data_IF_058632107749
#
_entry.id   IF_058632107749
#
_cell.length_a   1.000
_cell.length_b   1.000
_cell.length_c   1.000
_cell.angle_alpha   90.00
_cell.angle_beta   90.00
_cell.angle_gamma   90.00
#
_symmetry.space_group_name_H-M   'P 1'
#
loop_
_entity.id
_entity.type
_entity.pdbx_description
1 polymer ?
#
# COMPACT_ATOMS: atom_id res chain seq x y z
N UNK A 1 -7.04 -38.66 15.18
CA UNK A 1 -8.17 -38.31 16.33
C UNK A 1 -9.20 -39.32 15.68
N UNK A 2 -9.63 -39.90 16.67
CA UNK A 2 -10.86 -41.41 16.58
C UNK A 2 -12.49 -40.67 16.22
N UNK A 3 -12.70 -41.37 15.09
CA UNK A 3 -14.06 -40.78 14.34
C UNK A 3 -14.91 -41.11 15.61
N UNK A 4 -15.68 -40.40 16.55
CA UNK A 4 -17.04 -40.69 16.95
C UNK A 4 -17.72 -41.15 16.63
N UNK A 5 -18.58 -42.13 16.83
CA UNK A 5 -19.63 -42.81 16.43
C UNK A 5 -20.95 -43.14 17.29
N UNK A 6 -21.73 -42.23 17.13
CA UNK A 6 -22.60 -42.57 18.33
C UNK A 6 -23.54 -44.09 18.35
N UNK A 7 -23.79 -44.61 19.07
CA UNK A 7 -25.03 -45.39 18.84
C UNK A 7 -26.25 -44.83 19.25
N UNK A 8 -27.30 -45.36 18.84
CA UNK A 8 -28.52 -44.99 18.38
C UNK A 8 -29.21 -43.78 20.02
N UNK A 9 -29.05 -44.88 20.62
CA UNK A 9 -29.11 -44.21 22.38
C UNK A 9 -28.30 -42.63 22.64
N UNK A 10 -26.97 -42.86 22.31
CA UNK A 10 -25.97 -41.91 22.41
C UNK A 10 -26.43 -40.86 21.48
N UNK A 11 -27.27 -40.95 20.43
CA UNK A 11 -27.50 -40.06 19.05
C UNK A 11 -28.35 -38.98 19.86
N UNK A 12 -29.63 -40.24 20.26
CA UNK A 12 -31.54 -39.85 20.72
C UNK A 12 -31.04 -39.31 21.96
N UNK A 13 -30.03 -39.47 22.86
CA UNK A 13 -29.62 -38.37 23.63
C UNK A 13 -29.26 -36.89 23.50
N UNK A 14 -28.19 -37.17 22.99
CA UNK A 14 -28.01 -35.52 21.84
C UNK A 14 -28.88 -34.38 21.34
N UNK A 15 -29.60 -35.61 20.61
CA UNK A 15 -30.77 -35.22 20.09
C UNK A 15 -31.96 -34.02 20.95
N UNK A 16 -31.54 -34.79 22.06
CA UNK A 16 -33.04 -34.34 23.37
C UNK A 16 -32.62 -33.18 24.21
N UNK A 17 -30.74 -33.56 24.29
CA UNK A 17 -29.97 -32.19 25.01
C UNK A 17 -29.67 -31.00 24.33
N UNK A 18 -29.68 -30.96 22.56
CA UNK A 18 -28.71 -29.85 22.04
C UNK A 18 -29.12 -28.33 22.52
N UNK A 19 -31.02 -28.31 22.95
CA UNK A 19 -31.46 -27.01 23.00
C UNK A 19 -30.61 -26.44 24.03
N UNK A 20 -30.13 -25.20 23.85
CA UNK A 20 -29.73 -24.42 25.32
C UNK A 20 -28.38 -24.61 25.66
N UNK A 21 -27.45 -25.33 25.54
CA UNK A 21 -26.68 -26.08 26.19
C UNK A 21 -25.31 -25.57 24.75
N UNK A 22 -24.52 -25.02 25.38
CA UNK A 22 -23.32 -25.24 24.76
C UNK A 22 -22.16 -26.56 24.00
N UNK A 23 -21.47 -26.23 23.45
CA UNK A 23 -20.79 -28.18 23.02
C UNK A 23 -20.04 -28.54 24.01
N UNK A 24 -19.23 -27.54 24.56
CA UNK A 24 -18.66 -28.22 26.30
C UNK A 24 -19.21 -29.18 26.94
N UNK A 25 -20.51 -27.88 27.46
CA UNK A 25 -21.34 -28.34 28.47
C UNK A 25 -22.00 -29.71 28.30
N UNK A 26 -22.19 -29.69 27.13
CA UNK A 26 -23.36 -31.15 26.13
C UNK A 26 -22.02 -31.82 25.83
N UNK A 27 -20.73 -32.04 26.23
CA UNK A 27 -19.86 -33.16 25.74
C UNK A 27 -19.75 -33.43 27.15
N UNK A 28 -19.64 -32.58 28.65
CA UNK A 28 -19.53 -33.38 29.58
C UNK A 28 -20.60 -33.73 30.35
N UNK A 29 -21.98 -33.34 30.12
CA UNK A 29 -23.10 -34.10 30.18
C UNK A 29 -23.02 -35.26 29.52
N UNK A 30 -23.06 -35.54 28.18
CA UNK A 30 -22.53 -37.09 27.43
C UNK A 30 -21.55 -37.90 28.09
N UNK A 31 -20.32 -37.53 28.65
CA UNK A 31 -19.69 -38.15 28.76
C UNK A 31 -19.35 -38.68 30.61
N UNK A 32 -20.21 -37.63 31.65
CA UNK A 32 -20.86 -38.40 32.57
C UNK A 32 -22.09 -39.29 32.45
N UNK A 33 -22.97 -39.17 31.52
CA UNK A 33 -24.22 -40.20 31.45
C UNK A 33 -23.32 -41.85 31.50
N UNK A 34 -22.48 -41.52 30.17
CA UNK A 34 -22.21 -42.60 28.92
C UNK A 34 -21.02 -43.36 29.90
N UNK A 35 -19.96 -42.63 30.50
CA UNK A 35 -18.74 -42.90 31.01
C UNK A 35 -17.80 -42.92 29.44
N UNK A 36 -17.63 -41.72 28.82
CA UNK A 36 -17.15 -41.74 27.70
C UNK A 36 -16.36 -40.99 27.80
N UNK A 37 -15.53 -40.63 27.01
CA UNK A 37 -14.27 -39.76 26.72
C UNK A 37 -14.26 -38.30 25.64
N UNK A 38 -15.46 -38.05 24.92
CA UNK A 38 -16.03 -37.52 23.90
C UNK A 38 -15.92 -36.11 24.13
N UNK A 39 -14.91 -35.36 23.27
CA UNK A 39 -14.86 -33.94 23.24
C UNK A 39 -15.60 -33.17 22.79
N UNK A 40 -15.19 -31.85 23.22
CA UNK A 40 -16.26 -31.03 23.02
C UNK A 40 -16.61 -30.73 21.10
N UNK A 41 -15.28 -31.21 20.48
CA UNK A 41 -14.93 -30.73 18.98
C UNK A 41 -15.53 -32.23 17.66
N UNK A 42 -15.82 -33.32 18.83
CA UNK A 42 -17.17 -34.41 18.42
C UNK A 42 -18.05 -34.23 18.39
N UNK A 43 -18.78 -33.88 19.82
CA UNK A 43 -19.96 -33.32 19.99
C UNK A 43 -20.29 -32.05 18.48
N UNK A 44 -19.59 -31.31 18.59
CA UNK A 44 -19.60 -30.00 17.47
C UNK A 44 -19.67 -30.46 16.02
N UNK A 45 -18.70 -31.89 16.09
CA UNK A 45 -19.23 -32.55 14.58
C UNK A 45 -20.11 -33.22 14.47
N UNK A 46 -20.95 -34.09 15.40
CA UNK A 46 -21.66 -34.74 15.41
C UNK A 46 -23.40 -33.84 15.07
N UNK A 47 -23.57 -32.89 16.07
CA UNK A 47 -24.40 -31.56 15.73
C UNK A 47 -24.56 -31.53 14.41
N UNK A 48 -23.19 -30.96 14.05
CA UNK A 48 -22.91 -30.30 12.39
C UNK A 48 -23.41 -31.49 11.31
N UNK A 49 -23.28 -32.88 11.65
CA UNK A 49 -23.45 -33.49 10.66
C UNK A 49 -25.46 -33.75 10.85
N UNK A 50 -25.69 -33.90 11.70
CA UNK A 50 -26.94 -33.88 12.21
C UNK A 50 -27.83 -32.71 11.78
N UNK A 51 -27.54 -31.68 11.51
CA UNK A 51 -28.33 -30.30 11.45
C UNK A 51 -28.87 -29.83 13.05
N UNK A 52 -28.18 -30.67 14.03
CA UNK A 52 -28.63 -29.98 15.19
C UNK A 52 -28.45 -28.48 15.49
N UNK A 53 -29.41 -27.73 15.94
CA UNK A 53 -28.93 -25.88 16.75
C UNK A 53 -29.27 -26.25 17.81
N UNK A 54 -28.25 -25.38 18.74
CA UNK A 54 -28.39 -25.42 20.22
C UNK A 54 -29.43 -23.96 20.29
N UNK A 55 -29.49 -23.18 19.10
CA UNK A 55 -30.51 -22.25 19.54
C UNK A 55 -29.43 -20.96 20.22
N UNK A 56 -28.23 -21.29 20.81
CA UNK A 56 -27.70 -20.43 21.36
C UNK A 56 -26.53 -19.01 20.13
N UNK A 57 -27.42 -18.31 20.27
CA UNK A 57 -26.70 -17.35 18.93
C UNK A 57 -25.36 -16.30 18.99
N UNK A 58 -24.88 -16.66 20.36
CA UNK A 58 -24.05 -15.70 20.92
C UNK A 58 -23.70 -14.38 20.98
N UNK A 59 -25.12 -13.81 20.59
CA UNK A 59 -25.48 -12.44 20.65
C UNK A 59 -25.50 -12.21 22.41
N UNK A 60 -24.39 -10.64 22.09
CA UNK A 60 -24.90 -9.90 23.79
C UNK A 60 -26.40 -9.59 23.62
N UNK A 61 -27.30 -9.93 25.02
CA UNK A 61 -28.75 -9.97 25.49
C UNK A 61 -28.58 -8.33 25.06
N UNK A 62 -29.81 -7.99 25.13
CA UNK A 62 -30.24 -6.62 25.27
C UNK A 62 -30.37 -6.13 27.00
N UNK A 63 -29.65 -4.89 26.79
CA UNK A 63 -28.97 -4.45 28.48
C UNK A 63 -27.58 -4.87 28.84
N UNK A 64 -26.57 -5.78 27.68
CA UNK A 64 -25.09 -5.88 28.01
C UNK A 64 -24.27 -4.65 28.18
N UNK A 65 -23.62 -4.37 29.25
CA UNK A 65 -23.05 -3.31 29.46
C UNK A 65 -21.83 -3.92 29.00
N UNK A 66 -20.83 -3.54 28.36
CA UNK A 66 -19.54 -4.03 27.73
C UNK A 66 -18.54 -3.56 29.06
N UNK A 67 -17.41 -4.50 29.47
CA UNK A 67 -16.59 -4.14 30.57
C UNK A 67 -15.66 -2.72 30.60
N UNK A 68 -15.98 -2.49 29.49
CA UNK A 68 -14.89 -1.35 28.84
C UNK A 68 -15.97 0.48 28.93
N UNK A 69 -17.19 -0.19 29.11
CA UNK A 69 -18.54 1.05 28.79
C UNK A 69 -17.68 1.97 29.92
N UNK A 70 -17.13 3.64 29.76
CA UNK A 70 -16.99 4.40 30.96
C UNK A 70 -15.33 4.60 30.81
N UNK A 71 -15.14 3.53 30.55
CA UNK A 71 -12.98 3.24 30.62
C UNK A 71 -12.61 4.14 29.26
N UNK A 72 -11.77 5.11 29.33
CA UNK A 72 -11.19 5.42 28.87
C UNK A 72 -9.74 5.22 29.09
N UNK A 73 -9.01 4.72 27.56
CA UNK A 73 -7.36 4.32 27.82
C UNK A 73 -7.24 2.58 28.41
N UNK A 74 -8.17 1.68 28.14
CA UNK A 74 -8.07 0.35 28.93
C UNK A 74 -6.66 -0.18 28.34
N UNK A 75 -5.86 -0.20 28.74
CA UNK A 75 -3.86 -1.09 28.43
C UNK A 75 -3.77 -1.85 29.87
N UNK A 76 -3.72 -2.91 29.41
CA UNK A 76 -3.26 -4.38 30.29
C UNK A 76 -1.50 -3.23 30.87
N UNK A 77 -1.77 -4.06 32.19
CA UNK A 77 -0.64 -3.66 33.51
C UNK A 77 0.55 -4.11 32.28
N UNK A 78 2.03 -3.22 31.84
CA UNK A 78 2.83 -3.42 31.47
C UNK A 78 2.82 -3.27 29.53
N UNK A 79 1.48 -2.72 28.83
CA UNK A 79 1.78 -2.01 27.68
C UNK A 79 2.48 -0.88 27.46
N UNK A 80 2.47 -0.34 28.77
CA UNK A 80 3.51 1.16 28.65
C UNK A 80 4.64 1.51 28.46
N UNK A 81 5.53 0.07 28.67
CA UNK A 81 6.60 0.12 27.84
C UNK A 81 6.67 0.09 26.37
N UNK A 82 5.43 -0.71 25.54
CA UNK A 82 5.38 -0.65 23.97
C UNK A 82 5.03 0.63 23.32
N UNK A 83 4.00 1.43 24.26
CA UNK A 83 3.66 3.28 23.86
C UNK A 83 4.58 3.58 23.49
N UNK A 84 4.61 4.17 22.26
CA UNK A 84 5.36 5.12 21.63
C UNK A 84 5.23 6.80 22.61
N UNK A 85 6.09 7.16 22.52
CA UNK A 85 6.92 8.57 23.44
C UNK A 85 6.28 9.77 22.64
N UNK A 86 5.84 11.10 23.46
CA UNK A 86 6.09 12.02 22.44
C UNK A 86 7.48 12.43 21.91
N UNK A 87 7.60 12.56 20.79
CA UNK A 87 8.83 13.00 20.23
C UNK A 87 9.89 11.47 19.93
N UNK A 88 8.97 10.52 19.70
CA UNK A 88 9.80 9.22 19.56
C UNK A 88 10.13 9.10 18.00
N UNK A 89 11.39 9.16 17.73
CA UNK A 89 11.80 9.42 16.21
C UNK A 89 12.08 7.59 16.25
N UNK A 90 11.58 7.58 14.44
CA UNK A 90 11.52 5.91 14.14
C UNK A 90 13.04 5.47 13.73
N UNK A 91 13.36 4.08 14.07
CA UNK A 91 14.82 3.86 13.49
C UNK A 91 15.52 4.15 12.48
N UNK A 92 14.61 4.21 11.43
CA UNK A 92 15.03 4.87 10.00
C UNK A 92 14.58 6.51 10.03
N UNK A 93 14.64 7.11 11.02
CA UNK A 93 14.67 8.20 10.96
C UNK A 93 16.13 9.08 9.97
N UNK A 94 15.78 10.04 9.51
CA UNK A 94 16.98 10.98 8.87
C UNK A 94 17.01 12.25 9.37
N UNK A 95 17.56 13.17 9.69
CA UNK A 95 18.03 14.59 9.64
C UNK A 95 16.74 15.05 8.37
N UNK A 96 16.77 16.53 8.28
CA UNK A 96 16.53 17.39 6.99
C UNK A 96 18.01 17.53 6.17
N UNK A 97 18.10 17.73 5.40
CA UNK A 97 19.54 17.75 4.30
C UNK A 97 19.81 16.18 3.99
N UNK A 98 19.54 15.37 4.74
CA UNK A 98 19.35 13.91 4.28
C UNK A 98 19.42 13.70 2.66
N UNK A 99 20.50 12.82 2.18
CA UNK A 99 20.44 12.03 0.79
C UNK A 99 20.14 10.93 0.75
N UNK A 100 19.20 10.55 -0.07
CA UNK A 100 19.14 9.12 -0.49
C UNK A 100 18.45 8.74 -2.00
N UNK A 101 18.83 7.29 -2.31
CA UNK A 101 18.50 7.43 -4.17
C UNK A 101 17.47 6.58 -4.12
N UNK A 102 16.65 7.02 -4.57
CA UNK A 102 15.26 5.95 -5.03
C UNK A 102 14.92 5.14 -6.19
N UNK A 103 14.26 4.30 -6.02
CA UNK A 103 14.15 3.13 -6.53
C UNK A 103 14.30 3.37 -8.19
N UNK A 104 14.06 4.43 -9.11
CA UNK A 104 14.01 5.26 -10.10
C UNK A 104 16.00 5.52 -9.92
N UNK A 105 16.33 5.78 -9.03
CA UNK A 105 17.91 6.28 -9.79
C UNK A 105 18.16 7.54 -9.23
N UNK A 106 17.25 8.32 -9.10
CA UNK A 106 17.22 9.69 -8.79
C UNK A 106 17.77 10.10 -7.33
N UNK A 107 18.38 11.29 -6.86
CA UNK A 107 18.34 11.64 -5.66
C UNK A 107 17.82 12.21 -5.18
N UNK A 108 17.15 12.25 -4.15
CA UNK A 108 16.18 12.97 -3.38
C UNK A 108 17.10 13.36 -1.78
N UNK A 109 16.73 14.41 -1.36
CA UNK A 109 16.86 15.11 -0.50
C UNK A 109 15.86 15.74 0.19
N UNK A 110 15.97 15.06 2.25
CA UNK A 110 14.81 15.86 2.90
C UNK A 110 15.05 17.21 3.20
N UNK A 111 14.02 17.96 2.83
CA UNK A 111 14.00 19.22 3.23
C UNK A 111 12.96 19.69 4.36
N UNK A 112 12.44 18.46 4.39
CA UNK A 112 10.97 19.20 6.39
C UNK A 112 10.83 18.07 6.97
N UNK A 113 10.83 17.50 8.02
CA UNK A 113 10.37 16.57 8.81
C UNK A 113 8.80 16.68 8.41
N UNK A 114 7.80 15.67 9.41
CA UNK A 114 8.69 14.45 9.34
C UNK A 114 9.10 13.31 7.96
N UNK A 115 8.43 13.87 6.59
CA UNK A 115 8.50 12.87 5.56
C UNK A 115 9.28 13.60 4.38
N UNK A 116 9.50 14.65 4.02
CA UNK A 116 9.87 15.50 2.96
C UNK A 116 10.79 15.69 2.35
N UNK A 117 10.67 14.77 1.06
CA UNK A 117 11.67 14.24 0.15
C UNK A 117 11.22 15.18 -0.93
N UNK A 118 12.30 15.42 -2.06
CA UNK A 118 12.22 16.39 -3.09
C UNK A 118 13.22 16.16 -4.12
N UNK A 119 13.14 15.83 -4.97
CA UNK A 119 14.60 15.52 -6.22
C UNK A 119 15.43 16.46 -5.99
N UNK A 120 16.50 16.27 -5.55
CA UNK A 120 17.47 16.91 -5.53
C UNK A 120 17.90 18.17 -6.92
N UNK A 121 18.26 17.28 -7.95
CA UNK A 121 18.37 17.94 -9.30
C UNK A 121 16.90 19.21 -9.27
N UNK A 122 15.45 18.86 -9.16
CA UNK A 122 14.71 20.51 -8.86
C UNK A 122 15.90 21.09 -7.86
N UNK A 123 15.45 21.00 -6.72
CA UNK A 123 16.61 21.74 -5.61
C UNK A 123 17.77 22.53 -6.22
N UNK A 124 18.15 21.82 -6.89
CA UNK A 124 19.87 22.61 -7.44
C UNK A 124 19.08 23.78 -8.67
N UNK A 125 18.29 23.05 -8.86
CA UNK A 125 17.79 24.16 -10.76
C UNK A 125 17.34 25.29 -9.99
N UNK A 126 16.08 25.13 -8.79
CA UNK A 126 15.38 26.06 -8.35
C UNK A 126 16.58 27.30 -7.42
N UNK A 127 17.66 26.82 -7.14
CA UNK A 127 18.74 28.16 -6.39
C UNK A 127 19.34 28.71 -7.69
N UNK A 128 19.09 28.21 -8.87
CA UNK A 128 20.41 28.48 -9.94
C UNK A 128 19.24 29.85 -10.46
N UNK A 129 18.26 29.61 -10.74
CA UNK A 129 17.63 29.55 -12.01
C UNK A 129 15.82 30.02 -11.49
N UNK A 130 15.48 29.80 -10.37
CA UNK A 130 13.91 29.83 -9.60
C UNK A 130 13.14 28.73 -10.18
N UNK A 131 11.98 29.36 -9.72
CA UNK A 131 10.89 28.44 -9.55
C UNK A 131 10.55 27.17 -11.02
N UNK A 132 9.95 25.89 -11.18
CA UNK A 132 9.71 24.93 -12.25
C UNK A 132 8.62 25.45 -12.74
N UNK A 133 8.10 25.72 -13.74
CA UNK A 133 6.91 26.07 -14.49
C UNK A 133 6.30 25.27 -14.42
N UNK A 134 4.70 25.09 -14.01
CA UNK A 134 3.98 23.53 -14.25
C UNK A 134 3.92 23.14 -16.08
N UNK A 135 4.64 22.28 -16.03
CA UNK A 135 4.39 21.82 -17.61
C UNK A 135 5.93 21.69 -17.88
N UNK A 136 6.48 21.98 -17.23
CA UNK A 136 8.01 21.70 -17.40
C UNK A 136 8.72 20.55 -16.51
N UNK A 137 9.75 20.19 -16.66
CA UNK A 137 10.82 18.98 -15.91
C UNK A 137 12.07 19.49 -16.55
N UNK A 138 13.35 18.49 -15.63
CA UNK A 138 14.10 18.41 -15.44
C UNK A 138 14.35 17.23 -16.20
N UNK A 139 15.55 17.45 -17.45
CA UNK A 139 16.17 16.49 -18.16
C UNK A 139 17.88 16.46 -17.87
N UNK A 140 18.51 15.53 -17.76
CA UNK A 140 20.01 15.10 -17.47
C UNK A 140 20.73 14.57 -19.47
N UNK A 141 21.35 15.66 -19.36
CA UNK A 141 21.64 15.57 -20.82
C UNK A 141 22.72 14.16 -20.98
N UNK A 142 23.45 13.93 -20.16
CA UNK A 142 24.00 12.87 -20.42
C UNK A 142 23.19 11.18 -19.73
N UNK A 143 21.89 11.63 -19.29
CA UNK A 143 21.51 10.66 -18.94
C UNK A 143 21.52 9.84 -17.47
N UNK A 144 23.12 10.58 -16.86
CA UNK A 144 23.11 9.82 -15.67
C UNK A 144 22.29 10.89 -14.61
N UNK A 145 21.39 10.44 -13.70
CA UNK A 145 20.50 10.88 -12.79
C UNK A 145 20.83 11.04 -11.37
N UNK A 146 22.85 11.19 -11.14
CA UNK A 146 23.48 11.37 -10.26
C UNK A 146 23.99 12.31 -10.39
N UNK A 147 24.34 12.75 -11.71
CA UNK A 147 25.33 14.18 -12.31
C UNK A 147 24.30 15.50 -11.93
N UNK A 148 24.66 16.14 -10.79
CA UNK A 148 24.05 17.44 -10.47
C UNK A 148 24.36 18.42 -10.97
N UNK A 149 25.33 18.26 -12.06
CA UNK A 149 26.06 19.42 -12.54
C UNK A 149 24.93 20.51 -13.27
N UNK A 150 25.06 21.83 -12.74
CA UNK A 150 24.13 22.47 -13.25
C UNK A 150 23.83 22.88 -14.61
N UNK A 151 24.81 22.56 -15.61
CA UNK A 151 25.63 22.04 -16.82
C UNK A 151 24.59 21.24 -17.29
N UNK A 152 24.92 19.91 -16.88
CA UNK A 152 24.15 18.86 -17.35
C UNK A 152 22.31 18.82 -17.00
N UNK A 153 21.85 20.01 -16.12
CA UNK A 153 20.39 20.20 -16.28
C UNK A 153 20.23 20.45 -17.07
N UNK A 154 18.68 20.55 -17.62
CA UNK A 154 18.38 21.31 -18.91
C UNK A 154 16.51 20.94 -18.00
N UNK A 155 15.92 22.24 -18.46
CA UNK A 155 14.85 22.74 -18.59
C UNK A 155 13.84 22.65 -19.75
N UNK A 156 12.90 21.15 -19.56
CA UNK A 156 12.45 20.96 -21.04
C UNK A 156 10.69 20.88 -20.62
N UNK A 157 9.78 21.40 -21.83
CA UNK A 157 8.30 21.16 -21.85
C UNK A 157 8.20 20.19 -21.67
N UNK A 158 7.03 19.38 -21.21
CA UNK A 158 6.62 17.80 -21.35
C UNK A 158 6.54 17.62 -22.95
N UNK A 159 5.93 18.33 -23.80
CA UNK A 159 5.90 18.11 -25.01
C UNK A 159 7.04 18.12 -26.04
N UNK A 160 7.70 18.79 -25.56
CA UNK A 160 9.52 18.34 -25.80
C UNK A 160 10.10 16.82 -25.61
N UNK A 161 9.61 17.02 -24.11
CA UNK A 161 10.31 15.32 -23.80
C UNK A 161 9.69 14.48 -24.24
N UNK A 162 8.12 14.54 -24.62
CA UNK A 162 7.76 13.87 -24.96
C UNK A 162 8.00 13.05 -26.41
N UNK A 163 7.90 14.34 -27.50
CA UNK A 163 9.01 14.14 -28.62
C UNK A 163 10.38 13.37 -28.52
N UNK A 164 11.16 14.06 -27.76
CA UNK A 164 12.70 13.05 -27.57
C UNK A 164 12.57 12.00 -27.46
N UNK A 165 12.02 11.04 -26.02
CA UNK A 165 11.30 10.45 -25.92
C UNK A 165 10.98 9.26 -26.88
N UNK A 166 10.43 9.91 -27.80
CA UNK A 166 9.33 8.72 -28.76
C UNK A 166 10.16 9.07 -30.24
N UNK A 167 11.35 9.53 -30.26
CA UNK A 167 12.26 9.45 -31.75
C UNK A 167 13.67 9.54 -30.99
N UNK A 168 13.75 8.74 -30.09
CA UNK A 168 14.67 8.32 -29.48
C UNK A 168 16.23 9.32 -29.22
N UNK A 169 15.68 10.17 -29.15
CA UNK A 169 16.87 11.51 -29.82
C UNK A 169 17.90 11.94 -27.86
N UNK A 170 16.91 11.30 -27.04
CA UNK A 170 18.19 11.47 -25.46
C UNK A 170 19.58 10.63 -25.84
N UNK A 171 20.11 10.63 -25.74
CA UNK A 171 21.93 10.01 -25.90
C UNK A 171 22.78 10.37 -24.41
N UNK A 172 23.65 9.44 -24.54
CA UNK A 172 24.36 9.37 -23.14
C UNK A 172 25.43 10.58 -23.55
N UNK A 173 25.48 10.99 -25.10
CA UNK A 173 26.21 12.14 -24.77
C UNK A 173 25.81 13.63 -25.14
N UNK A 174 26.49 14.44 -24.18
CA UNK A 174 25.43 15.60 -23.54
C UNK A 174 25.34 16.70 -25.01
N UNK A 175 26.36 16.64 -25.59
CA UNK A 175 26.51 17.46 -27.59
C UNK A 175 25.59 16.79 -27.79
N UNK A 176 25.55 15.41 -28.03
CA UNK A 176 24.16 14.82 -28.98
C UNK A 176 22.86 15.20 -28.36
N UNK A 177 22.39 15.30 -26.99
CA UNK A 177 21.31 15.26 -26.64
C UNK A 177 20.93 16.83 -26.54
N UNK A 178 21.60 17.83 -26.39
CA UNK A 178 21.78 19.49 -26.94
C UNK A 178 21.00 19.19 -28.50
N UNK A 179 22.45 18.88 -29.22
CA UNK A 179 21.40 18.92 -30.70
C UNK A 179 19.75 18.28 -31.22
N UNK A 180 19.70 16.91 -30.05
CA UNK A 180 18.25 16.72 -30.27
C UNK A 180 17.12 17.53 -29.92
N UNK A 181 17.34 17.86 -28.88
CA UNK A 181 17.04 19.35 -28.00
C UNK A 181 16.26 20.63 -29.21
N UNK A 182 16.96 20.99 -29.62
CA UNK A 182 16.74 21.68 -31.21
C UNK A 182 16.38 21.14 -32.10
N UNK A 183 16.57 19.71 -32.63
CA UNK A 183 15.41 19.04 -33.49
C UNK A 183 14.47 18.87 -32.90
N UNK A 184 13.86 18.89 -32.02
CA UNK A 184 12.27 18.80 -30.96
C UNK A 184 11.99 19.70 -31.17
N UNK A 185 12.51 21.30 -30.94
CA UNK A 185 12.08 22.53 -30.93
C UNK A 185 11.47 22.90 -32.87
N UNK A 186 12.41 22.29 -33.37
CA UNK A 186 12.03 22.82 -34.57
C UNK A 186 11.07 22.26 -35.32
N UNK A 187 11.35 20.67 -34.85
CA UNK A 187 10.50 20.03 -35.45
C UNK A 187 8.46 20.33 -34.73
N UNK A 188 8.59 20.54 -33.56
CA UNK A 188 7.53 21.09 -32.60
C UNK A 188 6.83 22.51 -33.80
N UNK A 189 7.90 23.45 -33.80
CA UNK A 189 7.33 24.42 -34.16
C UNK A 189 6.91 24.82 -35.67
N UNK A 190 7.49 23.71 -36.26
CA UNK A 190 6.95 23.32 -38.13
C UNK A 190 5.91 23.09 -37.37
N UNK A 191 5.23 21.81 -36.96
CA UNK A 191 3.74 21.24 -36.55
C UNK A 191 3.05 21.92 -36.15
N UNK A 192 3.22 23.04 -35.45
CA UNK A 192 2.19 23.91 -34.82
C UNK A 192 2.24 25.18 -35.77
N UNK A 193 2.68 25.51 -36.47
CA UNK A 193 2.48 26.39 -37.68
C UNK A 193 1.38 25.64 -38.91
N UNK A 194 1.88 24.39 -39.09
CA UNK A 194 1.16 23.39 -40.36
C UNK A 194 -0.02 22.95 -39.56
N UNK A 195 -0.25 23.48 -38.69
CA UNK A 195 -1.86 23.60 -37.62
C UNK A 195 -2.46 24.48 -37.60
N UNK A 196 -1.53 25.86 -37.65
CA UNK A 196 -2.13 27.11 -37.48
C UNK A 196 -2.79 27.78 -39.24
N UNK A 197 -2.21 26.61 -39.79
CA UNK A 197 -2.40 27.12 -41.57
C UNK A 197 -3.30 26.21 -42.09
N UNK A 198 -4.18 25.36 -41.21
CA UNK A 198 -5.11 24.64 -41.52
C UNK A 198 -5.03 23.48 -42.08
N UNK A 199 -3.40 23.01 -42.25
CA UNK A 199 -3.46 21.97 -43.54
C UNK A 199 -3.06 20.72 -42.51
N UNK A 200 -4.26 20.03 -42.23
CA UNK A 200 -4.54 18.95 -40.97
C UNK A 200 -3.94 17.40 -41.86
N UNK A 201 -2.46 17.35 -41.91
CA UNK A 201 -1.85 15.88 -42.08
C UNK A 201 -2.33 14.93 -41.37
N UNK A 202 -3.29 13.93 -41.66
CA UNK A 202 -3.83 13.12 -40.79
C UNK A 202 -2.57 12.02 -40.72
N UNK A 203 -1.61 12.34 -40.25
CA UNK A 203 -0.87 11.13 -39.64
C UNK A 203 -0.79 10.11 -38.77
N UNK A 204 -1.55 8.97 -39.63
CA UNK A 204 -1.81 7.79 -38.91
C UNK A 204 -0.41 7.19 -38.32
N UNK A 205 -0.52 7.41 -37.20
CA UNK A 205 0.62 6.44 -36.75
C UNK A 205 0.66 5.12 -36.89
N UNK A 206 1.23 4.26 -37.79
CA UNK A 206 1.22 2.42 -38.07
C UNK A 206 1.90 2.10 -36.15
N UNK A 207 1.17 1.09 -36.37
CA UNK A 207 1.46 0.47 -34.34
C UNK A 207 2.46 0.10 -35.24
#
# INVERSE_FOLDING_TARGET
>A
MKRFIATEEQAEFIKNNVKGLGNAELAKLFNEKFGTDVTMVQIRTFKKNHNLKSGLDGRFKKGHTPFNKGKKGICAKGCEATQFKKGHKPANYKPVGSERINIYGYIEVKVADPNKWRLKQRVVWEEHYGEIPNGYSILFLDRNKQNLDINNLVLVSKKQLAFLNNNKLIKEDKELTKTGLIIADLLIKISDAEKEGGKKKCIKRKK
#
